data_IF_743863937804
#
_entry.id   IF_743863937804
#
_cell.length_a   1.000
_cell.length_b   1.000
_cell.length_c   1.000
_cell.angle_alpha   90.00
_cell.angle_beta   90.00
_cell.angle_gamma   90.00
#
_symmetry.space_group_name_H-M   'P 1'
#
loop_
_entity.id
_entity.type
_entity.pdbx_description
1 polymer ?
#
# COMPACT_ATOMS: atom_id res chain seq x y z
N UNK A 1 -28.09 36.41 11.06
CA UNK A 1 -28.32 34.94 10.70
C UNK A 1 -29.51 35.05 9.85
N UNK A 2 -29.11 34.61 8.32
CA UNK A 2 -29.72 34.68 7.23
C UNK A 2 -29.96 32.98 6.49
N UNK A 3 -31.36 32.18 6.23
CA UNK A 3 -31.96 31.26 5.56
C UNK A 3 -32.45 31.65 4.48
N UNK A 4 -31.25 30.92 3.45
CA UNK A 4 -31.88 30.62 2.20
C UNK A 4 -31.28 29.54 1.75
N UNK A 5 -32.61 28.66 1.71
CA UNK A 5 -32.74 27.35 0.64
C UNK A 5 -33.30 28.30 -0.81
N UNK A 6 -33.15 27.78 -1.65
CA UNK A 6 -34.56 27.44 -2.84
C UNK A 6 -34.28 26.41 -3.20
N UNK A 7 -35.17 25.68 -2.49
CA UNK A 7 -35.76 24.71 -3.60
C UNK A 7 -36.70 24.79 -4.76
N UNK A 8 -35.89 24.53 -6.28
CA UNK A 8 -36.41 24.57 -7.39
C UNK A 8 -37.12 23.15 -7.93
N UNK A 9 -38.04 23.08 -7.38
CA UNK A 9 -38.97 21.60 -7.94
C UNK A 9 -39.20 22.80 -9.65
N UNK A 10 -38.24 21.96 -11.14
CA UNK A 10 -38.56 22.11 -12.21
C UNK A 10 -38.71 20.31 -12.73
N UNK A 11 -40.50 19.89 -12.30
CA UNK A 11 -40.46 18.52 -13.16
C UNK A 11 -40.94 18.86 -14.51
N UNK A 12 -40.87 19.60 -15.49
CA UNK A 12 -41.00 19.59 -16.33
C UNK A 12 -40.84 18.01 -17.49
N UNK A 13 -42.02 17.87 -18.01
CA UNK A 13 -42.23 16.64 -19.10
C UNK A 13 -41.26 16.65 -19.89
N UNK A 14 -40.59 16.31 -20.73
CA UNK A 14 -39.25 16.43 -21.89
C UNK A 14 -38.45 15.52 -22.11
N UNK A 15 -38.59 14.78 -23.28
CA UNK A 15 -37.95 13.66 -23.76
C UNK A 15 -36.58 13.49 -23.82
N UNK A 16 -36.16 12.43 -23.30
CA UNK A 16 -34.61 12.14 -24.03
C UNK A 16 -33.58 12.13 -23.52
N UNK A 17 -32.98 11.72 -22.02
CA UNK A 17 -31.54 11.72 -21.96
C UNK A 17 -30.98 10.33 -22.03
N UNK A 18 -30.61 9.88 -22.30
CA UNK A 18 -29.61 8.81 -22.75
C UNK A 18 -28.28 9.57 -21.81
N UNK A 19 -28.29 8.26 -20.26
CA UNK A 19 -27.56 8.37 -19.22
C UNK A 19 -26.39 7.56 -18.97
N UNK A 20 -25.56 7.51 -19.66
CA UNK A 20 -24.70 6.60 -19.34
C UNK A 20 -24.24 6.91 -18.11
N UNK A 21 -24.38 5.29 -17.31
CA UNK A 21 -23.67 5.10 -15.74
C UNK A 21 -22.16 5.55 -15.75
N UNK A 22 -22.12 7.00 -15.43
CA UNK A 22 -20.50 7.26 -15.11
C UNK A 22 -20.53 6.05 -13.77
N UNK A 23 -19.27 5.28 -13.45
CA UNK A 23 -19.15 4.60 -12.60
C UNK A 23 -18.50 5.53 -11.37
N UNK A 24 -18.81 5.83 -10.49
CA UNK A 24 -17.56 6.27 -9.55
C UNK A 24 -16.56 6.20 -9.53
N UNK A 25 -15.41 6.13 -10.24
CA UNK A 25 -14.12 5.62 -9.95
C UNK A 25 -13.50 5.68 -8.11
N UNK A 26 -13.90 4.88 -7.56
CA UNK A 26 -13.75 4.18 -6.37
C UNK A 26 -12.09 4.84 -5.78
N UNK A 27 -12.32 6.03 -5.25
CA UNK A 27 -11.07 6.64 -4.88
C UNK A 27 -10.03 5.35 -4.37
N UNK A 28 -9.25 5.02 -5.18
CA UNK A 28 -7.87 4.15 -4.85
C UNK A 28 -7.39 4.85 -3.32
N UNK A 29 -7.71 4.28 -2.49
CA UNK A 29 -6.93 4.70 -0.87
C UNK A 29 -5.76 4.32 -0.76
N UNK A 30 -4.86 5.58 -1.10
CA UNK A 30 -3.45 6.04 -1.31
C UNK A 30 -3.28 5.80 0.14
N UNK A 31 -3.15 5.28 1.03
CA UNK A 31 -2.39 4.66 2.42
C UNK A 31 -0.76 5.59 2.51
N UNK A 32 -0.63 7.00 3.33
CA UNK A 32 0.05 7.84 3.09
C UNK A 32 1.08 7.30 3.17
N UNK A 33 2.44 7.08 2.67
CA UNK A 33 3.90 5.96 3.06
C UNK A 33 4.35 6.32 4.63
N UNK A 34 4.07 7.39 5.01
CA UNK A 34 4.05 7.86 6.52
C UNK A 34 3.69 6.59 7.46
N UNK A 35 2.21 6.00 6.79
CA UNK A 35 1.42 5.35 7.95
C UNK A 35 2.28 3.87 7.64
N UNK A 36 2.74 3.51 6.93
CA UNK A 36 3.14 2.01 6.34
C UNK A 36 4.33 2.10 6.61
N UNK A 37 5.16 2.64 6.82
CA UNK A 37 6.85 2.83 7.54
C UNK A 37 6.09 2.69 9.02
N UNK A 38 5.87 4.03 9.71
CA UNK A 38 5.49 3.49 11.21
C UNK A 38 4.97 2.38 11.46
N UNK A 39 4.03 1.35 11.17
CA UNK A 39 3.36 0.05 11.53
C UNK A 39 4.68 -1.23 10.86
N UNK A 40 5.48 -0.43 9.83
CA UNK A 40 6.52 -1.45 9.92
C UNK A 40 7.98 -1.31 11.14
N UNK A 41 8.02 -0.35 11.36
CA UNK A 41 8.86 0.32 12.69
C UNK A 41 8.71 -0.37 13.74
N UNK A 42 7.09 -0.46 14.03
CA UNK A 42 6.45 -1.18 15.11
C UNK A 42 6.53 -2.72 15.06
N UNK A 43 5.96 -2.83 14.25
CA UNK A 43 6.28 -5.28 13.39
C UNK A 43 7.61 -5.58 14.63
N UNK A 44 7.25 -6.62 15.47
CA UNK A 44 8.21 -7.12 15.95
C UNK A 44 9.03 -7.29 15.56
N UNK A 45 10.41 -8.34 15.66
CA UNK A 45 11.65 -8.08 14.38
C UNK A 45 11.69 -9.14 13.81
N UNK A 46 10.93 -10.40 14.70
CA UNK A 46 10.85 -11.78 13.63
C UNK A 46 9.53 -11.44 12.59
N UNK A 47 9.12 -10.87 13.05
CA UNK A 47 8.01 -10.60 11.86
C UNK A 47 8.18 -9.65 10.44
N UNK A 48 8.86 -8.85 10.86
CA UNK A 48 9.78 -7.88 10.16
C UNK A 48 10.47 -9.04 8.84
N UNK A 49 11.40 -9.60 9.48
CA UNK A 49 11.83 -10.74 8.72
C UNK A 49 10.95 -11.45 8.15
N UNK A 50 10.28 -12.20 8.46
CA UNK A 50 9.17 -13.41 7.83
C UNK A 50 8.67 -12.30 6.49
N UNK A 51 8.15 -10.97 6.70
CA UNK A 51 8.04 -9.87 5.58
C UNK A 51 8.68 -10.15 4.61
N UNK A 52 9.71 -9.48 4.66
CA UNK A 52 10.95 -9.44 3.99
C UNK A 52 11.43 -10.81 3.32
N UNK A 53 11.33 -12.12 4.32
CA UNK A 53 11.50 -13.39 2.85
C UNK A 53 10.18 -13.73 2.38
N UNK A 54 9.38 -13.52 2.82
CA UNK A 54 8.27 -13.38 1.64
C UNK A 54 7.94 -12.54 0.49
N UNK A 55 8.61 -11.25 0.62
CA UNK A 55 8.38 -10.40 -0.55
C UNK A 55 9.69 -10.67 -1.29
N UNK A 56 11.12 -11.40 -1.03
CA UNK A 56 12.03 -11.37 -1.44
C UNK A 56 11.71 -13.18 -2.32
N UNK A 57 10.62 -13.91 -1.67
CA UNK A 57 10.25 -14.91 -2.52
C UNK A 57 9.16 -14.40 -4.14
N UNK A 58 8.15 -13.86 -3.26
CA UNK A 58 7.31 -13.80 -4.33
C UNK A 58 7.79 -12.27 -5.33
N UNK A 59 8.65 -11.95 -4.88
CA UNK A 59 9.58 -10.65 -6.02
C UNK A 59 10.27 -11.85 -7.25
N UNK A 60 11.10 -12.85 -6.69
CA UNK A 60 11.90 -13.66 -7.12
C UNK A 60 10.85 -14.43 -8.30
N UNK A 61 9.64 -14.74 -8.38
CA UNK A 61 8.94 -15.49 -9.11
C UNK A 61 7.94 -14.45 -9.92
N UNK A 62 7.18 -13.40 -9.74
CA UNK A 62 6.47 -12.51 -10.70
C UNK A 62 6.71 -10.89 -9.98
N UNK A 63 6.41 -10.40 -11.27
CA UNK A 63 6.34 -8.84 -10.78
C UNK A 63 5.58 -8.93 -10.08
N UNK A 64 5.78 -7.96 -9.15
CA UNK A 64 4.66 -6.95 -8.28
C UNK A 64 4.17 -5.74 -8.64
N UNK A 65 2.85 -5.89 -8.11
CA UNK A 65 2.29 -4.71 -8.28
C UNK A 65 2.43 -3.61 -7.81
N UNK A 66 2.39 -1.85 -7.85
CA UNK A 66 2.72 -1.19 -7.44
C UNK A 66 2.85 -1.00 -5.94
N UNK A 67 1.86 -1.42 -5.27
CA UNK A 67 1.22 -0.98 -3.53
C UNK A 67 2.35 -2.17 -2.58
N UNK A 68 2.48 -3.54 -3.25
CA UNK A 68 3.31 -4.68 -2.96
C UNK A 68 4.61 -4.35 -2.97
N UNK A 69 5.21 -3.68 -3.84
CA UNK A 69 5.99 -3.22 -4.28
C UNK A 69 6.72 -2.06 -3.63
N UNK A 70 5.88 -1.34 -3.19
CA UNK A 70 6.45 -0.34 -2.18
C UNK A 70 6.41 -1.00 -0.92
N UNK A 71 5.62 -1.63 -0.47
CA UNK A 71 5.83 -2.35 1.13
C UNK A 71 6.79 -2.91 1.35
N UNK A 72 7.25 -4.03 0.30
CA UNK A 72 8.54 -4.67 0.19
C UNK A 72 9.63 -3.94 0.13
N UNK A 73 9.75 -2.69 -0.59
CA UNK A 73 10.87 -2.07 -0.56
C UNK A 73 10.80 -1.37 0.82
N UNK A 74 9.58 -0.75 1.48
CA UNK A 74 9.88 -0.32 2.92
C UNK A 74 10.07 -1.04 4.02
N UNK A 75 9.59 -2.34 4.00
CA UNK A 75 10.34 -3.83 5.00
C UNK A 75 11.51 -3.71 5.08
N UNK A 76 12.14 -3.63 3.77
CA UNK A 76 13.29 -3.92 3.41
C UNK A 76 14.63 -2.97 4.18
N UNK A 77 14.03 -1.68 3.72
CA UNK A 77 14.40 -0.91 4.71
C UNK A 77 14.29 -0.46 6.11
N UNK A 78 13.18 -0.73 6.47
CA UNK A 78 13.16 -0.79 7.95
C UNK A 78 14.12 -2.02 8.56
N UNK A 79 14.12 -3.41 8.42
CA UNK A 79 14.71 -4.63 8.54
C UNK A 79 15.89 -3.99 8.49
N UNK A 80 16.84 -3.83 7.27
CA UNK A 80 18.05 -3.16 7.23
C UNK A 80 18.22 -2.04 7.97
N UNK A 81 17.85 -1.35 8.24
CA UNK A 81 18.13 0.09 9.77
C UNK A 81 17.93 -0.47 11.24
N UNK A 82 17.49 -1.36 11.13
CA UNK A 82 17.16 -1.99 12.59
C UNK A 82 17.52 -3.13 13.02
N UNK A 83 18.03 -3.94 12.17
CA UNK A 83 18.32 -5.37 12.62
C UNK A 83 20.14 -5.54 11.90
N UNK A 84 19.94 -4.66 11.17
CA UNK A 84 21.43 -4.72 10.32
C UNK A 84 22.29 -3.31 10.61
N UNK A 85 21.76 -2.53 11.31
CA UNK A 85 22.61 -1.20 11.07
C UNK A 85 22.88 -0.30 10.16
N UNK A 86 21.78 -0.44 9.06
CA UNK A 86 21.97 -0.61 7.76
C UNK A 86 23.03 -0.83 6.63
N UNK A 87 23.76 -1.76 7.18
CA UNK A 87 24.60 -2.91 6.18
C UNK A 87 23.52 -3.67 5.41
N UNK A 88 23.43 -3.46 4.32
CA UNK A 88 23.10 -4.03 3.51
C UNK A 88 23.81 -5.83 3.01
N UNK A 89 25.13 -5.80 2.98
CA UNK A 89 26.04 -6.82 2.81
C UNK A 89 25.24 -7.91 3.83
N UNK A 90 25.16 -7.22 5.47
CA UNK A 90 24.92 -8.09 6.38
C UNK A 90 23.29 -8.57 6.44
N UNK A 91 22.42 -7.74 5.90
CA UNK A 91 21.20 -8.61 5.63
C UNK A 91 21.17 -9.49 4.40
N UNK A 92 21.91 -9.01 3.36
CA UNK A 92 22.05 -10.07 2.12
C UNK A 92 22.59 -11.33 2.49
N UNK A 93 23.93 -10.96 3.40
CA UNK A 93 24.24 -12.33 4.09
C UNK A 93 23.24 -13.24 4.94
N UNK A 94 22.68 -12.44 6.01
CA UNK A 94 21.59 -12.58 6.01
C UNK A 94 20.26 -13.95 5.43
N UNK A 95 19.60 -13.08 4.33
CA UNK A 95 19.02 -13.70 3.54
C UNK A 95 19.18 -15.01 2.57
N UNK A 96 20.53 -14.91 2.47
CA UNK A 96 20.86 -15.88 1.52
C UNK A 96 20.85 -17.66 2.56
N UNK A 97 21.12 -16.90 3.88
CA UNK A 97 21.04 -18.05 4.89
C UNK A 97 19.04 -18.73 4.91
N UNK A 98 18.90 -18.45 5.27
CA UNK A 98 17.02 -18.47 5.38
C UNK A 98 15.98 -18.14 4.48
N UNK A 99 16.33 -17.82 2.78
CA UNK A 99 15.50 -17.34 1.90
C UNK A 99 14.88 -18.99 1.87
N UNK A 100 15.41 -20.29 1.88
CA UNK A 100 14.65 -21.59 1.85
C UNK A 100 14.49 -22.07 3.09
N UNK A 101 14.38 -21.78 3.63
CA UNK A 101 13.43 -21.54 5.12
C UNK A 101 11.70 -21.48 4.92
N UNK A 102 11.26 -20.93 3.57
CA UNK A 102 9.53 -20.96 3.55
C UNK A 102 8.96 -21.57 2.70
#
# INVERSE_FOLDING_TARGET
>A
MNPNLPACWCIGIGIGFLSSAAMPAELAQETPPNQAVVFLENLPEARLKTLYLRCAQVSSQRLLPLDEAILCSMAGDVLMKRSFGGDFNALLAWWRRHRDEQ
#
